data_IF_144212025067
#
_entry.id   IF_144212025067
#
_cell.length_a   1.000
_cell.length_b   1.000
_cell.length_c   1.000
_cell.angle_alpha   90.00
_cell.angle_beta   90.00
_cell.angle_gamma   90.00
#
_symmetry.space_group_name_H-M   'P 1'
#
loop_
_entity.id
_entity.type
_entity.pdbx_description
1 polymer ?
#
# COMPACT_ATOMS: atom_id res chain seq x y z
N UNK A 1 38.93 -0.76 -35.51
CA UNK A 1 38.41 -1.40 -33.99
C UNK A 1 37.55 -0.10 -32.88
N UNK A 2 36.94 0.20 -33.13
CA UNK A 2 35.94 1.42 -32.48
C UNK A 2 35.81 0.77 -31.19
N UNK A 3 36.58 1.83 -29.75
CA UNK A 3 35.98 1.23 -28.72
C UNK A 3 34.28 1.91 -28.24
N UNK A 4 33.78 1.05 -27.94
CA UNK A 4 32.18 1.42 -27.54
C UNK A 4 32.44 2.26 -25.82
N UNK A 5 32.24 3.34 -25.87
CA UNK A 5 32.22 3.97 -24.42
C UNK A 5 31.18 3.43 -24.27
N UNK A 6 30.52 2.81 -23.49
CA UNK A 6 30.06 2.44 -22.10
C UNK A 6 29.50 3.77 -21.19
N UNK A 7 28.51 4.75 -21.27
CA UNK A 7 28.42 5.49 -20.97
C UNK A 7 27.99 4.73 -19.27
N UNK A 8 28.62 5.39 -17.97
CA UNK A 8 27.92 4.46 -16.85
C UNK A 8 26.30 4.63 -17.04
N UNK A 9 26.11 3.71 -16.57
CA UNK A 9 24.61 3.61 -16.02
C UNK A 9 24.40 4.45 -14.72
N UNK A 10 23.67 5.63 -14.76
CA UNK A 10 23.57 6.64 -13.84
C UNK A 10 22.44 5.73 -12.52
N UNK A 11 23.70 5.18 -11.64
CA UNK A 11 22.92 4.94 -10.87
C UNK A 11 22.52 5.64 -9.45
N UNK A 12 21.13 5.99 -9.85
CA UNK A 12 20.56 7.04 -8.96
C UNK A 12 20.56 6.68 -7.28
N UNK A 13 21.12 7.21 -6.38
CA UNK A 13 21.46 6.45 -4.96
C UNK A 13 20.12 6.58 -4.17
N UNK A 14 19.95 5.57 -3.56
CA UNK A 14 19.30 4.30 -2.89
C UNK A 14 18.13 5.77 -2.36
N UNK A 15 17.10 6.20 -2.05
CA UNK A 15 16.33 6.65 -1.31
C UNK A 15 15.04 5.99 -0.01
N UNK A 16 15.88 6.04 0.73
CA UNK A 16 15.08 5.81 2.36
C UNK A 16 14.16 6.80 2.42
N UNK A 17 12.52 6.57 2.86
CA UNK A 17 11.53 7.36 3.14
C UNK A 17 11.68 6.36 4.19
N UNK A 18 11.51 7.54 5.97
CA UNK A 18 10.86 7.39 6.98
C UNK A 18 9.71 7.90 7.17
N UNK A 19 8.39 7.28 7.47
CA UNK A 19 7.58 7.49 7.98
C UNK A 19 7.03 6.61 8.73
N UNK A 20 6.21 6.58 9.86
CA UNK A 20 5.39 5.36 11.17
C UNK A 20 4.25 5.30 10.06
N UNK A 21 3.88 3.82 9.75
CA UNK A 21 2.57 3.36 9.46
C UNK A 21 2.43 2.15 10.44
N UNK A 22 1.15 1.45 10.23
CA UNK A 22 0.78 0.46 11.32
C UNK A 22 1.30 -0.64 10.70
N UNK A 23 1.57 -1.62 12.09
CA UNK A 23 2.25 -2.77 11.93
C UNK A 23 3.76 -2.73 11.92
N UNK A 24 4.15 -2.35 12.57
CA UNK A 24 4.90 -1.64 12.99
C UNK A 24 6.39 -1.14 11.67
N UNK A 25 5.72 -0.72 10.76
CA UNK A 25 6.77 -0.26 9.46
C UNK A 25 6.31 0.68 9.51
N UNK A 26 7.99 1.09 9.42
CA UNK A 26 8.60 2.65 9.63
C UNK A 26 9.60 2.93 8.58
N UNK A 27 10.16 2.50 7.85
CA UNK A 27 11.25 2.45 6.28
C UNK A 27 10.56 1.91 5.58
N UNK A 28 10.73 2.55 4.21
CA UNK A 28 10.68 2.35 2.93
C UNK A 28 11.85 2.61 1.89
N UNK A 29 12.03 1.66 0.89
CA UNK A 29 13.58 1.75 -0.05
C UNK A 29 12.97 2.01 -1.44
N UNK A 30 13.27 2.73 -2.11
CA UNK A 30 13.39 2.96 -3.41
C UNK A 30 14.73 3.40 -4.26
N UNK A 31 15.17 2.25 -5.07
CA UNK A 31 16.31 2.17 -5.70
C UNK A 31 15.95 2.68 -7.28
N UNK A 32 14.93 2.70 -7.79
CA UNK A 32 14.18 2.40 -9.07
C UNK A 32 14.06 4.40 -9.72
N UNK A 33 14.66 5.27 -8.49
CA UNK A 33 14.46 6.47 -8.91
C UNK A 33 13.09 7.27 -9.57
N UNK A 34 12.19 6.17 -9.45
CA UNK A 34 10.88 6.76 -9.79
C UNK A 34 10.63 7.82 -8.22
N UNK A 35 9.13 8.27 -8.18
CA UNK A 35 8.31 8.67 -7.44
C UNK A 35 7.93 8.06 -6.45
N UNK A 36 8.21 6.57 -6.47
CA UNK A 36 6.79 5.49 -6.01
C UNK A 36 8.03 5.53 -4.27
N UNK A 37 6.98 4.98 -3.59
CA UNK A 37 7.82 5.21 -1.62
C UNK A 37 9.07 3.54 -1.84
N UNK A 38 8.45 3.12 -3.17
CA UNK A 38 9.49 1.58 -2.74
C UNK A 38 9.00 0.15 -1.52
N UNK A 39 9.35 -0.86 -1.66
CA UNK A 39 8.66 -1.92 -0.50
C UNK A 39 8.95 -1.16 0.90
N UNK A 40 8.37 -1.59 1.75
CA UNK A 40 8.61 -1.64 3.33
C UNK A 40 10.48 -2.61 3.68
N UNK A 41 10.83 -1.87 4.19
CA UNK A 41 12.43 -2.41 4.35
C UNK A 41 13.23 -2.38 6.06
N UNK A 42 12.30 -1.12 6.38
CA UNK A 42 12.34 -1.38 8.25
C UNK A 42 11.15 -1.33 8.73
N UNK A 43 11.42 -2.17 9.92
CA UNK A 43 9.98 -2.46 11.04
C UNK A 43 10.45 -2.39 12.54
N UNK A 44 9.79 -2.42 13.60
CA UNK A 44 10.22 -2.63 14.74
C UNK A 44 11.33 -4.04 15.19
N UNK A 45 11.20 -4.49 14.29
CA UNK A 45 11.93 -6.25 14.61
C UNK A 45 13.29 -6.03 13.43
N UNK A 46 13.32 -5.24 12.89
CA UNK A 46 14.85 -4.81 12.11
C UNK A 46 14.91 -3.67 11.31
N UNK A 47 16.26 -3.44 10.72
CA UNK A 47 16.84 -2.49 9.43
C UNK A 47 17.02 -3.76 8.80
N UNK A 48 16.18 -3.45 7.13
CA UNK A 48 16.54 -4.68 5.85
C UNK A 48 17.60 -4.12 5.31
N UNK A 49 17.83 -2.62 5.16
CA UNK A 49 18.64 -1.44 4.77
C UNK A 49 19.55 -2.19 3.40
N UNK A 50 19.56 -1.77 2.04
CA UNK A 50 21.03 -2.08 1.53
C UNK A 50 22.10 -1.44 1.98
N UNK A 51 22.28 -0.37 2.31
CA UNK A 51 23.00 0.15 3.94
C UNK A 51 22.61 -0.18 5.12
N UNK A 52 23.50 -0.78 5.91
CA UNK A 52 23.37 -1.12 7.29
C UNK A 52 23.08 0.36 8.25
N UNK A 53 22.84 -0.21 9.31
CA UNK A 53 22.51 1.14 10.14
C UNK A 53 22.82 0.29 11.87
N UNK A 54 23.68 1.51 12.67
CA UNK A 54 23.57 0.66 14.08
C UNK A 54 22.48 0.06 14.50
N UNK A 55 22.88 -0.65 15.85
CA UNK A 55 21.57 -1.50 16.74
C UNK A 55 20.87 0.04 17.21
N UNK A 56 21.40 0.77 17.91
CA UNK A 56 21.13 2.13 18.59
C UNK A 56 20.10 2.61 17.83
N UNK A 57 20.22 3.05 16.69
CA UNK A 57 19.31 3.67 15.87
C UNK A 57 18.31 2.95 15.27
N UNK A 58 18.31 1.49 15.10
CA UNK A 58 17.37 1.06 14.87
C UNK A 58 16.46 0.59 16.13
N UNK A 59 16.99 0.60 17.21
CA UNK A 59 16.41 0.40 18.46
C UNK A 59 15.27 2.01 18.73
N UNK A 60 16.05 2.83 18.73
CA UNK A 60 15.47 4.28 18.77
C UNK A 60 14.16 4.49 17.64
N UNK A 61 14.37 3.97 16.38
CA UNK A 61 13.60 3.95 15.93
C UNK A 61 12.14 3.33 16.20
N UNK A 62 12.36 1.71 16.27
CA UNK A 62 11.49 0.80 17.24
C UNK A 62 10.53 1.44 17.88
N UNK A 63 11.35 2.00 19.12
CA UNK A 63 10.74 3.01 20.21
C UNK A 63 10.00 3.93 19.59
N UNK A 64 10.41 4.84 18.65
CA UNK A 64 9.57 5.85 17.96
C UNK A 64 8.33 5.53 17.56
N UNK A 65 8.35 4.14 16.69
CA UNK A 65 7.18 3.43 16.07
C UNK A 65 6.46 2.99 16.94
N UNK A 66 6.69 2.52 18.04
CA UNK A 66 5.86 1.75 18.66
C UNK A 66 4.87 2.93 19.78
N UNK A 67 5.21 3.99 19.68
CA UNK A 67 4.64 5.10 20.48
C UNK A 67 3.51 5.53 19.25
N UNK A 68 3.65 4.98 17.79
CA UNK A 68 2.54 5.85 17.00
C UNK A 68 2.06 4.34 17.03
N UNK A 69 1.86 2.86 17.02
CA UNK A 69 1.67 1.63 17.33
C UNK A 69 0.23 1.84 18.13
N UNK A 70 1.04 2.37 19.65
CA UNK A 70 -0.04 2.76 20.85
C UNK A 70 -0.99 3.92 21.21
N UNK A 71 -0.67 4.59 19.91
CA UNK A 71 -1.74 6.12 19.85
C UNK A 71 -3.13 5.65 19.84
N UNK A 72 -3.95 6.26 20.58
CA UNK A 72 -5.26 6.16 20.19
C UNK A 72 -5.91 6.26 19.16
N UNK A 73 -6.73 5.86 18.38
CA UNK A 73 -7.25 6.39 17.13
C UNK A 73 -8.88 6.59 16.84
N UNK A 74 -8.73 7.67 16.47
CA UNK A 74 -10.57 8.10 16.04
C UNK A 74 -10.19 7.41 14.72
N UNK A 75 -10.55 5.76 14.91
CA UNK A 75 -11.09 4.95 13.58
C UNK A 75 -12.32 5.43 12.53
N UNK A 76 -12.77 6.62 13.03
CA UNK A 76 -13.78 6.80 12.07
C UNK A 76 -13.31 8.40 11.04
N UNK A 77 -12.37 8.50 11.80
CA UNK A 77 -11.52 9.82 11.37
C UNK A 77 -10.30 9.49 10.61
N UNK A 78 -10.07 8.20 10.91
CA UNK A 78 -8.31 8.07 10.61
C UNK A 78 -6.84 8.56 11.28
N UNK A 79 -7.26 9.23 12.54
CA UNK A 79 -6.65 10.24 13.21
C UNK A 79 -5.71 9.50 14.24
N UNK A 80 -4.84 9.45 14.33
CA UNK A 80 -4.09 8.98 15.97
C UNK A 80 -4.02 10.01 16.70
N UNK A 81 -4.46 9.90 17.92
CA UNK A 81 -3.96 10.71 18.76
C UNK A 81 -2.46 11.02 19.38
N UNK A 82 -1.77 10.87 19.08
CA UNK A 82 -0.67 11.87 19.29
C UNK A 82 -0.27 13.45 19.72
N UNK A 83 0.84 13.63 20.67
CA UNK A 83 1.69 15.13 20.60
C UNK A 83 2.20 14.75 19.26
N UNK A 84 1.47 15.54 18.22
CA UNK A 84 2.07 15.43 16.64
C UNK A 84 3.57 16.11 17.00
N UNK A 85 3.90 17.37 17.10
CA UNK A 85 4.69 18.56 16.68
C UNK A 85 6.14 17.58 18.06
N UNK A 86 5.69 16.90 19.13
CA UNK A 86 6.77 16.13 19.66
C UNK A 86 6.91 15.43 19.17
N UNK A 87 6.29 14.53 18.38
CA UNK A 87 5.92 13.18 17.77
C UNK A 87 6.87 12.95 16.55
N UNK A 88 6.91 14.32 15.86
CA UNK A 88 7.75 14.33 14.26
C UNK A 88 9.35 15.40 14.95
N UNK A 89 9.48 15.80 15.71
CA UNK A 89 10.39 16.60 16.21
C UNK A 89 11.48 15.01 16.09
N UNK A 90 11.06 13.61 17.26
CA UNK A 90 11.77 13.04 17.27
C UNK A 90 11.74 12.07 15.92
N UNK A 91 10.96 11.90 15.23
CA UNK A 91 11.23 11.29 13.86
C UNK A 91 12.01 11.86 13.12
N UNK A 92 12.00 13.38 12.71
CA UNK A 92 13.34 14.04 12.20
C UNK A 92 14.69 14.05 12.57
N UNK A 93 14.58 13.91 14.06
CA UNK A 93 15.89 13.81 14.66
C UNK A 93 16.74 12.40 14.80
N UNK A 94 15.79 11.46 14.75
CA UNK A 94 15.97 9.99 14.13
C UNK A 94 16.83 9.76 12.39
N UNK A 95 15.91 10.52 11.64
CA UNK A 95 16.53 10.73 10.48
C UNK A 95 17.41 11.44 10.01
N UNK A 96 17.74 12.52 10.76
CA UNK A 96 19.09 13.17 10.61
C UNK A 96 19.90 12.33 10.84
N UNK A 97 19.75 11.25 12.39
CA UNK A 97 20.99 10.38 12.45
C UNK A 97 21.04 9.55 11.35
N UNK A 98 19.88 8.82 10.81
CA UNK A 98 20.26 7.79 9.43
C UNK A 98 20.79 9.17 8.74
N UNK A 99 20.80 9.78 8.13
CA UNK A 99 21.53 10.85 7.18
C UNK A 99 23.10 11.05 7.42
N UNK A 100 23.17 11.08 8.95
CA UNK A 100 24.80 11.11 9.17
C UNK A 100 25.63 9.71 9.16
N UNK A 101 24.87 8.69 9.81
CA UNK A 101 25.60 6.99 9.33
C UNK A 101 25.50 6.67 8.28
N UNK A 102 24.67 7.01 7.00
CA UNK A 102 24.12 6.83 5.69
C UNK A 102 25.30 7.34 4.39
N UNK A 103 25.44 9.04 4.90
CA UNK A 103 26.05 10.04 4.35
C UNK A 103 26.21 10.35 3.35
N UNK A 104 26.59 9.97 1.96
CA UNK A 104 26.31 10.46 0.41
C UNK A 104 25.70 9.21 0.24
N UNK A 105 25.68 8.00 0.30
CA UNK A 105 25.59 6.74 -0.17
C UNK A 105 23.58 6.60 -0.60
N UNK A 106 22.88 7.13 0.39
CA UNK A 106 21.89 7.20 -0.13
C UNK A 106 20.70 9.08 0.13
N UNK A 107 19.67 9.08 -0.50
CA UNK A 107 18.99 10.02 0.26
C UNK A 107 18.02 9.70 0.77
N UNK A 108 17.83 10.65 2.24
CA UNK A 108 16.73 10.44 3.51
C UNK A 108 15.52 11.28 3.16
N UNK A 109 14.57 10.80 3.10
CA UNK A 109 13.18 11.23 3.22
C UNK A 109 12.32 11.41 4.62
N UNK A 110 12.23 12.02 5.23
CA UNK A 110 10.90 12.28 6.35
C UNK A 110 9.78 12.55 6.02
N UNK A 111 8.68 11.67 6.07
CA UNK A 111 7.22 11.97 5.90
C UNK A 111 6.23 11.49 6.67
N UNK A 112 5.20 12.49 6.48
CA UNK A 112 4.59 12.77 7.77
C UNK A 112 3.22 11.49 7.38
N UNK A 113 2.84 10.74 8.06
CA UNK A 113 1.52 9.42 8.37
C UNK A 113 0.73 9.79 7.94
N UNK A 114 -0.52 9.48 7.24
CA UNK A 114 -1.60 10.10 6.83
C UNK A 114 -2.95 9.92 7.83
N UNK A 115 -2.55 9.42 8.97
CA UNK A 115 -2.83 9.67 10.50
C UNK A 115 -2.74 11.31 11.47
N UNK A 116 -1.65 11.94 10.33
CA UNK A 116 -1.75 13.14 11.15
C UNK A 116 -2.68 14.00 10.50
N UNK A 117 -3.33 14.62 11.28
CA UNK A 117 -4.86 15.76 10.32
C UNK A 117 -3.76 17.25 9.75
N UNK A 118 -2.95 16.97 10.04
CA UNK A 118 -1.87 18.06 9.52
C UNK A 118 -0.35 17.87 8.29
N UNK A 119 -0.43 16.40 8.17
CA UNK A 119 -0.03 15.44 7.03
C UNK A 119 0.49 16.31 5.83
N UNK A 120 -0.62 17.26 5.10
CA UNK A 120 -0.48 17.81 4.08
C UNK A 120 1.01 18.82 4.38
N UNK A 121 0.60 19.95 5.42
CA UNK A 121 1.61 20.77 5.93
C UNK A 121 3.43 20.11 6.01
N UNK A 122 4.34 20.17 4.73
CA UNK A 122 5.63 19.37 5.24
C UNK A 122 5.32 18.43 5.19
N UNK A 123 4.44 17.61 4.74
CA UNK A 123 4.37 16.10 4.33
C UNK A 123 5.41 15.57 3.68
N UNK A 124 6.41 15.88 3.06
CA UNK A 124 7.17 15.29 3.06
C UNK A 124 8.56 16.03 3.20
N UNK A 125 9.68 16.07 3.30
CA UNK A 125 11.03 16.62 3.25
C UNK A 125 12.38 15.70 3.45
N UNK A 126 12.88 16.02 2.40
CA UNK A 126 14.43 15.33 2.03
C UNK A 126 15.11 16.36 3.60
N UNK A 127 16.82 15.55 4.11
CA UNK A 127 17.50 15.56 4.95
C UNK A 127 19.17 15.18 4.18
N UNK A 128 19.34 16.43 4.08
CA UNK A 128 21.13 16.55 3.21
C UNK A 128 21.65 16.38 4.32
N UNK A 129 23.25 16.35 3.93
CA UNK A 129 24.39 15.75 4.70
C UNK A 129 24.28 16.55 5.56
N UNK A 130 24.61 18.06 5.46
CA UNK A 130 24.41 18.96 6.53
C UNK A 130 23.45 18.75 7.73
N UNK A 131 22.28 17.90 7.42
CA UNK A 131 21.41 18.13 8.49
C UNK A 131 20.29 19.03 7.96
N UNK A 132 20.15 19.80 7.15
CA UNK A 132 19.57 20.54 6.54
C UNK A 132 18.24 19.95 6.18
N UNK A 133 17.54 20.91 6.48
CA UNK A 133 15.68 20.15 6.53
C UNK A 133 14.92 20.81 4.47
N UNK A 134 15.10 20.22 3.77
CA UNK A 134 14.52 20.83 2.45
C UNK A 134 12.79 20.38 2.21
N UNK A 135 12.01 20.94 1.83
CA UNK A 135 10.64 20.31 1.43
C UNK A 135 10.99 19.98 0.15
N UNK A 136 10.42 18.60 0.07
CA UNK A 136 10.80 18.08 -0.82
C UNK A 136 9.49 17.13 -1.84
N UNK A 137 9.42 18.06 -2.98
CA UNK A 137 7.86 18.47 -3.65
C UNK A 137 8.16 17.31 -5.26
N UNK A 138 7.19 16.20 -4.65
CA UNK A 138 7.72 15.31 -6.06
C UNK A 138 6.19 15.64 -6.79
N UNK A 139 6.24 15.77 -7.92
CA UNK A 139 5.36 15.95 -8.57
C UNK A 139 4.11 14.67 -9.00
N UNK A 140 4.64 14.14 -8.64
CA UNK A 140 3.35 12.55 -9.56
C UNK A 140 2.66 12.42 -7.94
N UNK A 141 2.97 12.50 -6.70
CA UNK A 141 2.34 12.01 -5.48
C UNK A 141 1.17 13.90 -5.24
N UNK A 142 1.73 14.63 -5.58
CA UNK A 142 0.93 16.34 -5.82
C UNK A 142 0.05 16.55 -7.12
N UNK A 143 -0.29 15.18 -7.61
CA UNK A 143 -1.68 14.80 -8.26
C UNK A 143 -2.55 14.92 -7.53
N UNK A 144 -3.25 16.15 -6.92
CA UNK A 144 -4.18 16.79 -6.18
C UNK A 144 -5.46 15.93 -6.81
N UNK A 145 -6.32 15.43 -5.47
CA UNK A 145 -6.97 14.74 -5.58
C UNK A 145 -6.98 13.76 -6.27
N UNK A 146 -7.03 11.80 -5.63
CA UNK A 146 -7.44 10.72 -6.26
C UNK A 146 -8.67 11.11 -7.21
N UNK A 147 -8.62 10.25 -8.20
CA UNK A 147 -9.64 11.18 -9.45
C UNK A 147 -11.02 11.12 -8.69
N UNK A 148 -12.18 11.51 -8.34
CA UNK A 148 -13.43 11.88 -8.09
C UNK A 148 -14.00 10.42 -8.19
N UNK A 149 -13.50 9.98 -9.40
CA UNK A 149 -14.60 8.71 -9.34
C UNK A 149 -13.49 7.31 -9.03
N UNK A 150 -12.61 7.07 -8.23
CA UNK A 150 -11.82 6.30 -7.40
C UNK A 150 -12.54 6.23 -5.98
N UNK A 151 -12.56 4.80 -5.66
CA UNK A 151 -13.33 4.48 -4.20
C UNK A 151 -12.81 5.30 -3.09
N UNK A 152 -13.50 5.78 -2.01
CA UNK A 152 -13.12 6.31 -0.82
C UNK A 152 -12.20 5.23 0.08
N UNK A 153 -12.66 4.15 0.10
CA UNK A 153 -11.86 3.13 0.45
C UNK A 153 -12.17 1.37 0.20
N UNK A 154 -10.71 0.60 -0.34
CA UNK A 154 -10.71 -0.26 -0.57
C UNK A 154 -10.94 -1.94 0.16
N UNK A 155 -11.79 -2.79 -0.19
CA UNK A 155 -11.43 -3.45 1.49
C UNK A 155 -11.66 -5.13 0.54
N UNK A 156 -11.10 -5.97 1.30
CA UNK A 156 -10.58 -6.86 1.68
C UNK A 156 -10.25 -8.44 2.20
N UNK A 157 -10.40 -9.41 2.13
CA UNK A 157 -10.32 -10.51 2.98
C UNK A 157 -8.58 -10.49 3.55
N UNK A 158 -7.92 -10.16 2.88
CA UNK A 158 -6.23 -10.41 3.35
C UNK A 158 -5.81 -11.83 3.23
N UNK A 159 -6.22 -12.24 1.88
CA UNK A 159 -5.69 -14.31 1.53
C UNK A 159 -4.53 -13.44 0.80
N UNK A 160 -4.05 -14.66 0.34
CA UNK A 160 -2.62 -14.61 -1.04
C UNK A 160 -3.40 -14.28 -2.17
N UNK A 161 -2.91 -13.85 -3.46
CA UNK A 161 -3.34 -13.36 -4.54
C UNK A 161 -4.29 -12.54 -4.37
N UNK A 162 -5.03 -12.04 -4.95
CA UNK A 162 -5.55 -11.08 -5.35
C UNK A 162 -5.83 -10.12 -3.90
N UNK A 163 -5.97 -10.89 -3.06
CA UNK A 163 -6.92 -9.95 -1.82
C UNK A 163 -5.80 -9.30 -1.15
N UNK A 164 -4.95 -9.61 -1.53
CA UNK A 164 -3.32 -8.79 -1.14
C UNK A 164 -2.13 -7.81 -1.95
N UNK A 165 -3.23 -8.21 -3.29
CA UNK A 165 -2.65 -7.43 -3.97
C UNK A 165 -3.54 -5.81 -4.14
N UNK A 166 -4.76 -5.94 -3.97
CA UNK A 166 -5.84 -5.11 -3.58
C UNK A 166 -5.39 -3.83 -2.19
N UNK A 167 -4.77 -4.91 -1.47
CA UNK A 167 -4.35 -3.94 0.14
C UNK A 167 -3.34 -3.38 -0.12
N UNK A 168 -2.09 -4.19 -0.36
CA UNK A 168 -1.44 -3.43 -1.06
C UNK A 168 -0.92 -1.90 -1.85
N UNK A 169 -2.06 -2.70 -3.00
CA UNK A 169 -2.52 -1.33 -4.00
C UNK A 169 -3.18 -0.09 -3.02
N UNK A 170 -3.83 -0.68 -2.52
CA UNK A 170 -4.52 0.59 -1.82
C UNK A 170 -3.63 1.22 -0.76
N UNK A 171 -3.03 0.88 0.17
CA UNK A 171 -1.48 1.16 0.70
C UNK A 171 -0.74 2.46 -0.17
N UNK A 172 -0.54 2.00 -1.31
CA UNK A 172 0.58 2.36 -2.16
C UNK A 172 -0.21 3.53 -2.40
N UNK A 173 -1.19 3.90 -2.81
CA UNK A 173 -1.91 5.07 -3.46
C UNK A 173 -2.39 6.37 -2.13
N UNK A 174 -2.18 5.43 -1.11
CA UNK A 174 -3.02 6.21 0.30
C UNK A 174 -4.58 5.96 0.43
N UNK A 175 -4.77 5.39 -0.46
CA UNK A 175 -6.48 4.81 -0.34
C UNK A 175 -6.92 3.93 0.78
N UNK A 176 -7.47 4.70 1.90
CA UNK A 176 -7.75 3.79 3.12
C UNK A 176 -8.59 2.30 2.63
N UNK A 177 -8.08 1.14 3.54
CA UNK A 177 -7.97 -0.12 3.01
C UNK A 177 -8.60 -0.63 4.65
N UNK A 178 -9.04 -1.79 4.51
CA UNK A 178 -9.31 -2.96 5.31
C UNK A 178 -10.26 -3.98 5.03
N UNK A 179 -10.93 -4.50 5.50
CA UNK A 179 -12.34 -5.86 5.31
C UNK A 179 -12.04 -6.42 6.08
N UNK A 180 -12.65 -7.33 5.83
CA UNK A 180 -13.20 -8.78 7.14
C UNK A 180 -12.05 -9.75 6.68
N UNK A 181 -11.85 -10.21 7.69
CA UNK A 181 -10.98 -11.54 7.91
C UNK A 181 -11.18 -12.66 8.92
N UNK A 182 -10.74 -13.51 8.67
CA UNK A 182 -11.15 -15.55 9.63
C UNK A 182 -10.84 -14.47 10.70
N UNK A 183 -11.33 -15.32 11.83
CA UNK A 183 -11.02 -15.34 13.11
C UNK A 183 -9.10 -15.96 13.20
N UNK A 184 -8.40 -15.06 14.02
CA UNK A 184 -6.76 -15.91 13.92
C UNK A 184 -6.09 -14.96 12.63
N UNK A 185 -6.96 -14.04 12.24
CA UNK A 185 -6.48 -13.64 11.02
C UNK A 185 -5.78 -14.69 9.96
N UNK A 186 -6.73 -15.85 9.68
CA UNK A 186 -6.17 -16.88 9.17
C UNK A 186 -6.15 -16.51 7.45
N UNK A 187 -4.74 -16.90 6.83
CA UNK A 187 -4.31 -16.85 5.31
C UNK A 187 -3.30 -17.91 5.22
N UNK A 188 -3.46 -17.87 3.74
CA UNK A 188 -2.42 -19.32 3.33
C UNK A 188 -1.21 -19.40 3.61
N UNK A 189 -0.55 -18.07 4.07
CA UNK A 189 1.03 -18.07 3.86
C UNK A 189 1.02 -17.08 5.80
N UNK A 190 -0.11 -17.88 6.33
CA UNK A 190 0.32 -17.36 7.86
C UNK A 190 -0.96 -16.11 8.60
N UNK A 191 -0.74 -15.39 9.02
CA UNK A 191 -1.55 -14.24 9.34
C UNK A 191 -1.13 -12.87 8.84
N UNK A 192 -1.99 -11.89 7.88
CA UNK A 192 -1.67 -10.84 7.31
C UNK A 192 -1.01 -9.97 8.50
N UNK A 193 0.05 -9.49 7.81
CA UNK A 193 0.55 -8.22 8.45
C UNK A 193 -0.45 -7.45 8.81
N UNK A 194 0.01 -6.67 10.39
CA UNK A 194 -0.43 -5.49 11.12
C UNK A 194 -1.15 -4.79 10.14
N UNK A 195 -0.49 -4.24 9.30
CA UNK A 195 -0.31 -3.13 8.71
C UNK A 195 -2.06 -3.34 7.91
N UNK A 196 -2.46 -4.44 7.65
CA UNK A 196 -3.37 -4.60 6.73
C UNK A 196 -4.58 -4.38 7.93
N UNK A 197 -5.80 -3.47 8.15
CA UNK A 197 -6.75 -2.74 8.67
C UNK A 197 -7.79 -3.80 8.24
N UNK A 198 -7.44 -4.95 8.92
CA UNK A 198 -8.90 -5.92 8.48
C UNK A 198 -9.63 -6.38 10.30
N UNK A 199 -10.89 -6.73 10.35
CA UNK A 199 -11.17 -7.00 11.14
C UNK A 199 -12.11 -8.10 10.83
N UNK A 200 -11.33 -9.13 12.28
CA UNK A 200 -11.82 -10.59 12.73
C UNK A 200 -13.36 -11.02 12.33
N UNK A 201 -13.51 -12.13 11.92
CA UNK A 201 -14.71 -12.20 11.92
C UNK A 201 -15.19 -13.16 13.46
N UNK A 202 -16.18 -13.63 13.60
CA UNK A 202 -16.42 -14.74 14.60
C UNK A 202 -16.06 -16.21 14.23
N UNK A 203 -15.81 -16.28 12.99
CA UNK A 203 -15.90 -17.39 12.53
C UNK A 203 -14.29 -17.83 11.91
N UNK A 204 -13.45 -19.00 12.36
CA UNK A 204 -12.30 -19.11 11.53
C UNK A 204 -12.38 -19.83 10.04
N UNK A 205 -13.54 -20.01 9.15
CA UNK A 205 -14.13 -19.98 8.45
C UNK A 205 -14.38 -18.64 7.31
N UNK A 206 -13.52 -18.57 6.45
CA UNK A 206 -13.57 -18.06 5.09
C UNK A 206 -14.50 -17.88 4.26
N UNK A 207 -15.53 -18.53 4.81
CA UNK A 207 -17.46 -17.97 4.08
C UNK A 207 -17.63 -16.59 4.56
N UNK A 208 -17.76 -16.64 6.24
CA UNK A 208 -18.15 -15.52 6.76
C UNK A 208 -17.62 -14.19 6.48
N UNK A 209 -16.24 -14.22 6.38
CA UNK A 209 -15.84 -12.59 6.04
C UNK A 209 -15.82 -12.75 4.42
N UNK A 210 -15.85 -13.75 3.53
CA UNK A 210 -16.02 -13.14 2.17
C UNK A 210 -17.99 -12.46 2.01
N UNK A 211 -18.80 -12.85 2.56
CA UNK A 211 -20.30 -12.90 2.44
C UNK A 211 -20.16 -11.28 3.34
N UNK A 212 -19.32 -11.00 4.25
CA UNK A 212 -19.49 -9.98 5.06
C UNK A 212 -18.54 -8.60 4.35
N UNK A 213 -17.33 -9.34 3.48
CA UNK A 213 -16.99 -8.36 2.72
C UNK A 213 -17.32 -7.75 1.33
N UNK A 214 -18.61 -8.36 0.57
CA UNK A 214 -19.43 -8.50 -0.09
C UNK A 214 -20.88 -7.73 0.56
N UNK A 215 -21.15 -7.94 1.77
CA UNK A 215 -22.22 -7.10 2.47
C UNK A 215 -22.39 -5.82 2.54
N UNK A 216 -20.68 -5.68 2.75
CA UNK A 216 -20.38 -4.16 3.81
C UNK A 216 -19.60 -3.31 2.77
N UNK A 217 -19.52 -3.85 1.55
CA UNK A 217 -19.24 -2.48 0.42
C UNK A 217 -19.99 -1.99 -0.27
N UNK A 218 -19.76 -0.87 -0.98
CA UNK A 218 -21.39 -0.82 -2.27
C UNK A 218 -20.97 -1.81 -3.80
N UNK A 219 -19.90 -2.43 -3.51
CA UNK A 219 -19.32 -3.15 -5.16
C UNK A 219 -18.42 -3.99 -5.14
N UNK A 220 -18.57 -4.93 -5.87
CA UNK A 220 -17.19 -5.77 -5.70
C UNK A 220 -16.72 -6.40 -7.30
N UNK A 221 -15.37 -5.71 -7.15
CA UNK A 221 -14.37 -5.82 -8.31
C UNK A 221 -13.98 -7.59 -7.96
N UNK A 222 -13.59 -8.42 -8.62
CA UNK A 222 -13.66 -9.59 -8.75
C UNK A 222 -12.43 -9.77 -10.15
N UNK A 223 -11.38 -10.08 -9.50
CA UNK A 223 -10.12 -10.23 -10.64
C UNK A 223 -9.97 -11.83 -10.87
N UNK A 224 -9.82 -12.33 -11.36
CA UNK A 224 -9.67 -13.96 -11.77
C UNK A 224 -8.83 -14.22 -13.13
N UNK A 225 -8.31 -15.41 -13.20
CA UNK A 225 -7.75 -15.82 -14.56
C UNK A 225 -8.84 -17.44 -14.41
N UNK A 226 -8.17 -17.70 -15.64
CA UNK A 226 -8.98 -19.13 -15.97
C UNK A 226 -10.59 -19.13 -15.59
N UNK A 227 -11.06 -20.27 -15.04
CA UNK A 227 -12.87 -20.27 -14.90
C UNK A 227 -12.96 -19.62 -13.42
N UNK A 228 -13.77 -19.45 -12.93
CA UNK A 228 -14.54 -19.22 -11.56
C UNK A 228 -14.64 -20.46 -10.50
N UNK A 229 -13.78 -20.27 -9.93
CA UNK A 229 -13.72 -21.90 -9.20
C UNK A 229 -14.11 -21.28 -7.12
N UNK A 230 -14.19 -21.84 -6.36
CA UNK A 230 -14.45 -22.13 -4.96
C UNK A 230 -14.63 -20.52 -4.00
N UNK A 231 -13.74 -19.80 -3.49
CA UNK A 231 -13.75 -18.85 -2.61
C UNK A 231 -14.46 -17.97 -3.64
N UNK A 232 -14.07 -17.26 -5.10
CA UNK A 232 -14.33 -16.69 -5.71
C UNK A 232 -15.35 -16.47 -6.16
N UNK A 233 -15.97 -18.52 -6.73
CA UNK A 233 -16.97 -18.17 -7.91
C UNK A 233 -17.98 -18.11 -6.16
N UNK A 234 -17.77 -18.03 -5.01
CA UNK A 234 -18.89 -18.16 -3.97
C UNK A 234 -19.20 -16.33 -4.27
N UNK A 235 -18.17 -15.72 -3.90
CA UNK A 235 -17.98 -14.19 -3.98
C UNK A 235 -18.83 -13.46 -5.01
N UNK A 236 -18.78 -13.71 -6.06
CA UNK A 236 -19.52 -13.97 -7.37
C UNK A 236 -21.27 -13.46 -6.80
N UNK A 237 -21.60 -15.09 -6.31
CA UNK A 237 -22.91 -15.97 -5.67
C UNK A 237 -23.33 -15.07 -4.62
N UNK A 238 -22.24 -14.34 -3.76
CA UNK A 238 -22.84 -13.62 -2.66
C UNK A 238 -23.26 -12.13 -2.92
N UNK A 239 -22.77 -11.41 -4.49
CA UNK A 239 -23.04 -10.30 -4.63
C UNK A 239 -23.94 -10.65 -5.65
N UNK A 240 -24.47 -11.66 -6.42
CA UNK A 240 -25.69 -11.78 -7.00
C UNK A 240 -26.67 -11.92 -6.06
N UNK A 241 -27.01 -12.67 -5.06
CA UNK A 241 -27.90 -13.18 -4.26
C UNK A 241 -28.33 -11.71 -3.18
N UNK A 242 -27.38 -11.05 -3.63
CA UNK A 242 -27.88 -9.30 -2.23
C UNK A 242 -27.77 -8.48 -3.39
N UNK A 243 -27.96 -8.72 -4.81
CA UNK A 243 -28.02 -7.64 -5.45
C UNK A 243 -27.16 -6.30 -5.28
N UNK A 244 -26.00 -6.74 -5.24
CA UNK A 244 -25.20 -5.79 -4.96
C UNK A 244 -24.06 -5.47 -6.28
N UNK A 245 -23.90 -4.44 -6.73
CA UNK A 245 -23.22 -4.26 -8.03
C UNK A 245 -21.47 -5.12 -8.00
N UNK A 246 -21.78 -5.57 -9.38
CA UNK A 246 -19.85 -6.63 -9.02
C UNK A 246 -19.40 -6.13 -10.95
N UNK A 247 -18.34 -6.20 -10.81
CA UNK A 247 -17.71 -6.86 -12.15
C UNK A 247 -16.64 -8.29 -12.04
N UNK A 248 -16.64 -8.63 -12.64
CA UNK A 248 -15.87 -10.10 -13.23
C UNK A 248 -14.74 -9.61 -14.31
N UNK A 249 -13.38 -9.66 -14.04
CA UNK A 249 -12.47 -9.07 -14.83
C UNK A 249 -11.61 -10.16 -14.69
N UNK A 250 -11.18 -11.16 -16.10
CA UNK A 250 -10.49 -12.26 -16.94
C UNK A 250 -9.03 -11.61 -16.99
N UNK A 251 -7.93 -12.29 -16.22
CA UNK A 251 -6.69 -11.10 -16.48
C UNK A 251 -6.22 -11.88 -17.67
N UNK A 252 -6.22 -12.89 -18.06
CA UNK A 252 -5.70 -14.12 -19.18
C UNK A 252 -6.48 -13.77 -20.52
N UNK A 253 -7.29 -12.94 -20.53
CA UNK A 253 -7.96 -12.96 -22.05
C UNK A 253 -7.58 -11.48 -22.72
N UNK A 254 -6.93 -10.99 -22.07
CA UNK A 254 -6.55 -9.38 -22.61
C UNK A 254 -5.13 -8.72 -22.20
N UNK A 255 -4.59 -8.06 -22.68
CA UNK A 255 -3.42 -7.06 -22.93
C UNK A 255 -3.86 -6.27 -21.52
N UNK A 256 -2.94 -6.19 -20.90
CA UNK A 256 -3.27 -5.58 -19.19
C UNK A 256 -3.64 -4.18 -19.21
N UNK A 257 -3.66 -3.52 -20.59
CA UNK A 257 -4.70 -1.77 -20.60
C UNK A 257 -5.49 -2.09 -21.05
N UNK A 258 -6.23 -3.40 -21.35
CA UNK A 258 -8.06 -3.56 -21.60
C UNK A 258 -8.61 -3.55 -20.48
N UNK A 259 -8.22 -4.80 -19.71
CA UNK A 259 -8.55 -4.95 -17.82
C UNK A 259 -8.75 -3.99 -17.52
N UNK A 260 -7.90 -2.94 -17.62
CA UNK A 260 -7.74 -1.61 -16.51
C UNK A 260 -8.47 -0.42 -16.96
N UNK A 261 -9.13 -0.39 -18.44
CA UNK A 261 -9.76 0.75 -18.99
C UNK A 261 -11.60 0.45 -18.79
N UNK A 262 -11.33 -1.16 -18.66
CA UNK A 262 -13.02 -1.87 -18.30
C UNK A 262 -12.98 -1.88 -17.27
N UNK A 263 -11.93 -1.67 -15.94
CA UNK A 263 -12.48 -1.11 -14.79
C UNK A 263 -12.54 0.16 -14.23
N UNK A 264 -12.12 1.31 -15.07
CA UNK A 264 -11.68 2.72 -14.75
C UNK A 264 -13.18 3.16 -15.25
N UNK A 265 -13.65 2.47 -16.11
CA UNK A 265 -14.94 3.23 -17.11
C UNK A 265 -16.32 2.69 -15.77
N UNK A 266 -16.53 1.07 -15.71
CA UNK A 266 -17.10 0.43 -14.58
C UNK A 266 -17.10 1.61 -13.01
N UNK A 267 -15.90 1.86 -12.43
CA UNK A 267 -15.79 2.54 -11.84
C UNK A 267 -16.01 3.79 -11.54
N UNK A 268 -16.10 4.82 -13.18
CA UNK A 268 -16.69 6.57 -13.35
C UNK A 268 -18.27 5.85 -13.27
N UNK A 269 -18.98 5.00 -13.85
CA UNK A 269 -20.13 4.67 -13.93
C UNK A 269 -20.74 4.47 -12.41
N UNK A 270 -20.19 3.93 -11.71
CA UNK A 270 -20.93 3.30 -10.28
C UNK A 270 -20.54 4.33 -9.42
N UNK A 271 -19.62 5.38 -9.50
CA UNK A 271 -19.45 5.67 -8.27
C UNK A 271 -19.58 5.29 -6.96
N UNK A 272 -18.89 3.98 -7.21
CA UNK A 272 -18.61 3.25 -5.52
C UNK A 272 -18.06 3.80 -5.00
N UNK A 273 -18.26 4.18 -3.65
CA UNK A 273 -17.43 4.74 -2.56
C UNK A 273 -16.63 3.91 -1.71
N UNK A 274 -17.09 2.65 -1.53
CA UNK A 274 -16.27 1.26 -1.19
C UNK A 274 -15.92 0.26 -1.98
N UNK A 275 -15.33 -0.38 -2.06
CA UNK A 275 -15.00 -1.53 -3.05
C UNK A 275 -14.38 -2.48 -2.06
N UNK A 276 -15.12 -3.80 -2.56
CA UNK A 276 -14.99 -5.08 -2.50
C UNK A 276 -13.39 -5.29 -3.13
N UNK A 277 -12.40 -6.09 -3.62
CA UNK A 277 -11.73 -6.68 -4.17
C UNK A 277 -11.28 -7.94 -3.61
N UNK A 278 -11.55 -9.16 -4.68
CA UNK A 278 -11.81 -10.42 -4.67
C UNK A 278 -10.94 -11.26 -5.70
N UNK A 279 -10.41 -12.50 -5.48
CA UNK A 279 -10.18 -13.02 -6.33
C UNK A 279 -9.33 -14.42 -5.75
N UNK A 280 -8.60 -15.30 -6.91
CA UNK A 280 -7.84 -16.57 -6.52
C UNK A 280 -7.26 -15.85 -4.95
N UNK A 281 -6.35 -17.15 -4.80
CA UNK A 281 -5.14 -17.27 -3.91
C UNK A 281 -4.07 -17.54 -4.62
N UNK A 282 -2.74 -17.08 -4.43
CA UNK A 282 -1.66 -17.30 -5.04
C UNK A 282 -1.09 -18.61 -5.34
N UNK A 283 -1.45 -19.74 -4.51
CA UNK A 283 -1.64 -21.42 -4.42
C UNK A 283 -2.52 -21.79 -5.48
N UNK A 284 -3.76 -21.04 -5.43
CA UNK A 284 -4.38 -21.93 -6.44
C UNK A 284 -4.33 -20.98 -8.44
N UNK A 285 -3.54 -19.71 -8.37
CA UNK A 285 -3.49 -19.41 -9.37
C UNK A 285 -1.84 -18.53 -9.12
N UNK A 286 -0.92 -19.21 -9.50
CA UNK A 286 0.19 -18.63 -9.34
C UNK A 286 1.07 -17.23 -10.12
N UNK A 287 1.31 -16.19 -9.73
CA UNK A 287 1.34 -14.66 -10.89
C UNK A 287 -0.21 -13.86 -10.18
N UNK A 288 -1.19 -14.55 -10.08
CA UNK A 288 -2.42 -13.84 -9.76
C UNK A 288 -2.48 -12.34 -9.04
N UNK A 289 -1.29 -12.28 -7.85
CA UNK A 289 -1.26 -11.18 -6.93
C UNK A 289 -0.23 -10.23 -8.00
N UNK A 290 0.63 -10.28 -8.82
CA UNK A 290 1.57 -9.60 -9.59
C UNK A 290 0.60 -8.69 -11.13
N UNK A 291 -0.55 -9.89 -11.52
CA UNK A 291 -1.36 -9.62 -12.62
C UNK A 291 -2.46 -8.72 -11.90
N UNK A 292 -3.01 -8.92 -11.09
CA UNK A 292 -4.09 -7.74 -10.15
C UNK A 292 -3.33 -6.34 -10.05
N UNK A 293 -2.13 -6.49 -8.87
CA UNK A 293 -1.41 -5.47 -8.92
C UNK A 293 -0.91 -4.80 -9.80
N UNK A 294 -0.64 -4.96 -11.10
CA UNK A 294 -0.81 -4.25 -12.01
C UNK A 294 -2.01 -3.73 -13.04
N UNK A 295 -2.51 -4.60 -12.93
CA UNK A 295 -4.07 -3.89 -13.56
C UNK A 295 -4.57 -2.85 -12.56
N UNK A 296 -4.54 -2.96 -11.50
CA UNK A 296 -4.86 -1.55 -10.66
C UNK A 296 -4.20 -0.51 -10.48
N UNK A 297 -2.36 -0.77 -10.43
CA UNK A 297 -1.92 0.72 -11.20
C UNK A 297 -2.24 1.01 -12.42
N UNK A 298 -2.96 0.16 -13.28
CA UNK A 298 -2.99 0.81 -14.86
C UNK A 298 -4.24 1.49 -14.72
N UNK A 299 -5.28 1.18 -13.75
CA UNK A 299 -6.51 2.22 -13.92
C UNK A 299 -6.03 3.67 -13.22
N UNK A 300 -4.45 3.71 -12.27
CA UNK A 300 -4.40 5.44 -11.97
C UNK A 300 -3.43 5.85 -12.92
N UNK A 301 -2.94 5.06 -14.12
CA UNK A 301 -1.91 5.70 -14.83
C UNK A 301 -2.97 6.84 -15.98
N UNK A 302 -2.32 7.79 -16.57
CA UNK A 302 -2.70 9.01 -17.10
C UNK A 302 -3.04 8.44 -18.52
N UNK A 303 -3.11 9.02 -19.58
CA UNK A 303 -4.12 8.61 -20.79
C UNK A 303 -3.03 8.41 -21.92
N UNK A 304 -1.57 9.30 -21.35
CA UNK A 304 -0.50 8.97 -22.16
C UNK A 304 0.73 8.32 -21.53
N UNK A 305 0.45 7.34 -20.44
CA UNK A 305 0.85 6.13 -19.95
C UNK A 305 0.41 4.86 -19.94
N UNK A 306 -1.03 5.32 -20.78
CA UNK A 306 -1.68 3.61 -21.48
C UNK A 306 -1.28 3.16 -22.25
N UNK A 307 -0.72 4.18 -23.83
CA UNK A 307 -0.46 4.16 -24.79
C UNK A 307 0.92 3.38 -25.09
#
# INVERSE_FOLDING_TARGET
MGSMNHEPERQFPVRYTIMPDYGGAYGWINREGTDALGPNHADTCGWGGDHPISEELQESFAAWQTEFERAQNDWEAGIALLDWPRFHERGMALARRLKAELGDVARIYYEKPVEDPNQRVNERVEILADGTVVEAVFPRRLQTSLPDWLPNTVVSGGQTGVDRAALDWACNHRIPHGGWCPQGRRASDGPPSAKYQLRETESAGYRQRTKLNVQDSDATLILNVGELDGGTLQTLQFAERMGKPHRVVQLDQCVPAEPADRITQWLIAGRINTLNVAGPREEKRPGIYALALSVLDRCMASQEEKA
#
